data_IF_062160511703
#
_entry.id   IF_062160511703
#
_cell.length_a   1.000
_cell.length_b   1.000
_cell.length_c   1.000
_cell.angle_alpha   90.00
_cell.angle_beta   90.00
_cell.angle_gamma   90.00
#
_symmetry.space_group_name_H-M   'P 1'
#
loop_
_entity.id
_entity.type
_entity.pdbx_description
1 polymer ?
#
# COMPACT_ATOMS: atom_id res chain seq x y z
N UNK A 1 11.20 33.96 35.91
CA UNK A 1 11.23 33.14 34.78
C UNK A 1 11.29 33.79 33.19
N UNK A 2 12.85 34.18 33.13
CA UNK A 2 12.85 35.11 32.10
C UNK A 2 14.36 34.34 31.53
N UNK A 3 13.91 34.08 29.88
CA UNK A 3 15.05 33.30 29.25
C UNK A 3 16.28 34.17 28.74
N UNK A 4 17.58 33.78 28.81
CA UNK A 4 18.78 34.18 28.07
C UNK A 4 19.01 34.30 26.76
N UNK A 5 19.60 34.56 26.14
CA UNK A 5 20.52 34.54 25.29
C UNK A 5 20.50 33.44 23.86
N UNK A 6 20.87 32.48 24.58
CA UNK A 6 21.39 31.48 24.22
C UNK A 6 19.31 30.61 23.63
N UNK A 7 19.22 30.87 24.45
CA UNK A 7 17.64 29.75 24.78
C UNK A 7 16.92 30.53 23.90
N UNK A 8 16.86 32.03 23.79
CA UNK A 8 16.44 32.85 22.65
C UNK A 8 16.95 31.89 21.04
N UNK A 9 17.82 32.11 21.15
CA UNK A 9 18.51 31.34 19.39
C UNK A 9 18.04 30.00 19.63
N UNK A 10 18.18 29.59 20.04
CA UNK A 10 17.27 28.20 20.33
C UNK A 10 15.88 27.79 19.96
N UNK A 11 15.15 28.69 20.60
CA UNK A 11 13.63 28.95 20.32
C UNK A 11 13.26 29.69 18.99
N UNK A 12 14.20 30.68 18.41
CA UNK A 12 14.25 31.09 16.78
C UNK A 12 14.01 29.43 16.49
N UNK A 13 15.29 29.11 16.11
CA UNK A 13 15.94 28.25 15.48
C UNK A 13 15.19 26.50 15.22
N UNK A 14 14.45 26.71 16.30
CA UNK A 14 13.37 25.88 16.54
C UNK A 14 11.84 25.59 15.97
N UNK A 15 11.97 27.04 16.24
CA UNK A 15 9.89 27.66 15.91
C UNK A 15 10.50 27.35 14.04
N UNK A 16 11.57 28.23 13.61
CA UNK A 16 11.76 28.24 12.05
C UNK A 16 11.51 26.35 11.86
N UNK A 17 12.00 25.44 12.19
CA UNK A 17 11.84 24.02 12.09
C UNK A 17 10.78 23.45 12.11
N UNK A 18 9.99 23.89 13.35
CA UNK A 18 8.35 23.45 13.08
C UNK A 18 7.91 23.89 12.36
N UNK A 19 8.47 24.98 11.79
CA UNK A 19 7.31 25.69 10.73
C UNK A 19 7.08 24.67 9.61
N UNK A 20 8.76 24.15 9.06
CA UNK A 20 8.67 23.10 7.98
C UNK A 20 7.90 21.86 8.09
N UNK A 21 8.72 21.26 9.40
CA UNK A 21 7.82 20.03 10.03
C UNK A 21 6.52 19.94 9.71
N UNK A 22 5.75 20.94 10.52
CA UNK A 22 4.56 20.69 10.56
C UNK A 22 3.76 21.12 8.89
N UNK A 23 4.17 20.83 7.84
CA UNK A 23 3.84 21.22 6.99
C UNK A 23 2.98 22.52 6.45
N UNK A 24 2.28 22.60 5.01
CA UNK A 24 1.28 23.47 5.12
C UNK A 24 -0.14 23.52 5.26
N UNK A 25 -0.72 22.29 6.31
CA UNK A 25 -2.25 22.28 6.31
C UNK A 25 -2.96 21.77 4.81
N UNK A 26 -1.74 21.10 3.70
CA UNK A 26 -2.42 20.54 2.85
C UNK A 26 -2.83 19.12 3.30
N UNK A 27 -3.51 18.37 2.70
CA UNK A 27 -3.80 16.48 2.71
C UNK A 27 -2.61 15.89 2.57
N UNK A 28 -2.40 14.63 3.87
CA UNK A 28 -1.22 14.19 3.65
C UNK A 28 -1.34 13.49 2.04
N UNK A 29 -0.03 13.52 1.69
CA UNK A 29 0.51 12.92 0.06
C UNK A 29 2.08 12.00 0.43
N UNK A 30 1.86 10.99 -0.54
CA UNK A 30 3.44 10.26 -0.75
C UNK A 30 4.01 11.24 -1.50
N UNK A 31 5.24 11.62 -0.95
CA UNK A 31 5.88 12.25 -1.84
C UNK A 31 6.40 11.54 -3.41
N UNK A 32 7.17 12.48 -4.35
CA UNK A 32 7.32 11.92 -5.47
C UNK A 32 8.36 10.44 -5.11
N UNK A 33 9.22 10.77 -4.52
CA UNK A 33 10.46 9.97 -4.13
C UNK A 33 10.18 8.66 -3.38
N UNK A 34 8.76 8.70 -2.80
CA UNK A 34 8.23 7.29 -1.99
C UNK A 34 7.67 6.41 -3.44
N UNK A 35 7.16 7.00 -4.28
CA UNK A 35 6.71 5.70 -5.68
C UNK A 35 7.28 4.67 -5.98
N UNK A 36 8.84 4.72 -5.79
CA UNK A 36 9.52 3.24 -5.98
C UNK A 36 9.17 2.45 -5.07
N UNK A 37 9.17 3.10 -3.53
CA UNK A 37 9.31 2.33 -2.41
C UNK A 37 7.41 1.98 -2.36
N UNK A 38 6.51 2.59 -3.04
CA UNK A 38 4.77 2.60 -2.58
C UNK A 38 4.73 1.29 -3.92
N UNK A 39 5.71 1.07 -5.04
CA UNK A 39 5.63 0.32 -5.82
C UNK A 39 5.98 -1.10 -5.95
N UNK A 40 6.76 -1.45 -5.04
CA UNK A 40 7.85 -2.76 -4.48
C UNK A 40 6.80 -3.05 -3.16
N UNK A 41 6.76 -1.71 -2.25
CA UNK A 41 6.61 -1.92 -0.56
C UNK A 41 4.80 -2.58 -0.61
N UNK A 42 4.07 -2.45 -0.91
CA UNK A 42 2.88 -2.69 -1.29
C UNK A 42 2.62 -3.95 -1.42
N UNK A 43 1.25 -4.07 -1.52
CA UNK A 43 1.30 -5.86 -1.62
C UNK A 43 -0.44 -6.03 -2.21
N UNK A 44 -0.07 -6.87 -3.31
CA UNK A 44 -1.19 -7.57 -4.27
C UNK A 44 -1.44 -8.98 -4.12
N UNK A 45 -2.98 -9.26 -4.26
CA UNK A 45 -4.02 -10.05 -4.57
C UNK A 45 -3.03 -11.40 -5.30
N UNK A 46 -2.43 -12.87 -4.91
CA UNK A 46 -2.43 -13.43 -5.45
C UNK A 46 -2.97 -14.82 -5.43
N UNK A 47 -2.47 -15.75 -6.26
CA UNK A 47 -2.38 -17.08 -6.41
C UNK A 47 -1.58 -17.50 -5.42
N UNK A 48 -2.22 -18.73 -4.48
CA UNK A 48 -0.82 -19.34 -3.60
C UNK A 48 -1.00 -20.86 -4.24
N UNK A 49 -2.28 -21.17 -4.70
CA UNK A 49 -2.46 -22.80 -5.59
C UNK A 49 -2.75 -22.62 -7.04
N UNK A 50 -2.76 -23.46 -7.97
CA UNK A 50 -3.44 -23.63 -9.02
C UNK A 50 -4.76 -22.91 -8.94
N UNK A 51 -5.09 -22.68 -9.87
CA UNK A 51 -7.29 -22.60 -9.73
C UNK A 51 -7.27 -22.84 -11.20
N UNK A 52 -8.32 -23.60 -11.07
CA UNK A 52 -9.26 -23.84 -12.29
C UNK A 52 -10.53 -23.10 -13.01
N UNK A 53 -10.56 -23.11 -13.99
CA UNK A 53 -12.35 -22.28 -13.63
C UNK A 53 -12.98 -22.96 -13.47
N UNK A 54 -13.68 -21.88 -13.04
CA UNK A 54 -14.84 -22.20 -12.14
C UNK A 54 -14.73 -22.65 -10.83
N UNK A 55 -13.46 -21.99 -10.17
CA UNK A 55 -13.07 -22.37 -9.05
C UNK A 55 -13.59 -21.64 -8.24
N UNK A 56 -14.19 -21.27 -6.79
CA UNK A 56 -14.14 -20.22 -6.05
C UNK A 56 -13.07 -19.74 -5.31
N UNK A 57 -12.91 -17.77 -5.51
CA UNK A 57 -11.50 -17.87 -5.10
C UNK A 57 -11.35 -17.42 -3.10
N UNK A 58 -10.84 -17.72 -2.46
CA UNK A 58 -10.49 -18.15 -0.77
C UNK A 58 -9.83 -18.25 -0.32
N UNK A 59 -9.71 -18.10 0.56
CA UNK A 59 -8.34 -17.85 1.70
C UNK A 59 -7.26 -19.28 1.65
N UNK A 60 -7.83 -20.96 0.98
CA UNK A 60 -6.86 -21.49 0.55
C UNK A 60 -6.22 -21.66 -0.35
N UNK A 61 -6.55 -20.58 -1.48
CA UNK A 61 -6.24 -20.73 -3.06
C UNK A 61 -5.17 -19.18 -3.21
N UNK A 62 -5.93 -17.96 -2.92
CA UNK A 62 -5.58 -16.84 -2.98
C UNK A 62 -4.82 -16.31 -1.53
N UNK A 63 -3.78 -15.18 -1.61
CA UNK A 63 -3.10 -14.37 -0.35
C UNK A 63 -3.20 -13.36 -1.04
N UNK A 64 -1.89 -11.92 -0.18
CA UNK A 64 -1.48 -11.08 -0.74
C UNK A 64 -0.21 -11.31 -0.66
N UNK A 65 1.27 -10.81 -1.65
CA UNK A 65 1.99 -10.98 -1.57
C UNK A 65 2.71 -9.57 -2.13
N UNK A 66 4.17 -9.14 -2.12
CA UNK A 66 4.87 -8.04 -2.29
C UNK A 66 5.38 -8.32 -4.02
N UNK A 67 5.55 -7.80 -5.16
CA UNK A 67 4.81 -5.96 -4.77
C UNK A 67 3.48 -5.87 -5.36
N UNK A 68 3.28 -4.95 -5.09
CA UNK A 68 2.01 -3.87 -5.20
C UNK A 68 1.53 -3.61 -6.49
N UNK A 69 2.64 -3.35 -7.14
CA UNK A 69 2.89 -2.91 -9.06
C UNK A 69 2.20 -3.93 -9.54
N UNK A 70 1.27 -3.72 -10.56
CA UNK A 70 0.72 -4.47 -11.80
C UNK A 70 -0.74 -5.36 -11.13
N UNK A 71 -0.81 -5.33 -9.26
CA UNK A 71 -1.88 -6.61 -9.23
C UNK A 71 -2.84 -5.77 -8.60
N UNK A 72 -4.30 -6.33 -8.10
CA UNK A 72 -4.98 -5.73 -7.53
C UNK A 72 -4.36 -5.27 -5.90
N UNK A 73 -4.80 -4.66 -5.09
CA UNK A 73 -4.08 -3.90 -4.21
C UNK A 73 -4.73 -4.92 -2.88
N UNK A 74 -4.06 -5.08 -1.79
CA UNK A 74 -4.25 -6.03 -0.85
C UNK A 74 -5.44 -5.32 0.24
N UNK A 75 -6.22 -4.47 0.09
CA UNK A 75 -6.69 -3.77 0.34
C UNK A 75 -8.58 -4.23 -0.20
N UNK A 76 -8.25 -4.75 -1.02
CA UNK A 76 -9.38 -5.74 -2.06
C UNK A 76 -9.92 -6.86 -1.67
N UNK A 77 -8.87 -7.51 -0.94
CA UNK A 77 -8.51 -9.28 -0.51
C UNK A 77 -10.08 -9.65 0.08
N UNK A 78 -10.68 -8.99 0.54
CA UNK A 78 -12.03 -9.35 1.08
C UNK A 78 -13.20 -9.33 0.01
N UNK A 79 -13.21 -8.61 -0.75
CA UNK A 79 -14.19 -8.15 -1.93
C UNK A 79 -14.03 -9.34 -3.46
N UNK A 80 -12.56 -9.94 -2.82
CA UNK A 80 -12.57 -10.83 -4.39
C UNK A 80 -13.03 -12.50 -3.80
N UNK A 81 -13.12 -12.31 -2.21
CA UNK A 81 -13.19 -13.86 -1.32
C UNK A 81 -14.78 -14.09 -2.07
N UNK A 82 -14.97 -15.41 -2.41
CA UNK A 82 -16.54 -16.16 -3.15
C UNK A 82 -16.48 -15.93 -4.64
N UNK A 83 -15.67 -15.19 -4.95
CA UNK A 83 -15.86 -14.88 -7.07
C UNK A 83 -15.56 -15.92 -7.34
N UNK A 84 -16.27 -16.54 -8.40
CA UNK A 84 -15.44 -17.66 -9.75
C UNK A 84 -14.22 -17.27 -10.76
N UNK A 85 -13.39 -17.81 -10.67
CA UNK A 85 -12.57 -17.74 -11.69
C UNK A 85 -13.10 -17.89 -13.32
N UNK A 86 -12.73 -17.30 -14.43
CA UNK A 86 -13.00 -16.88 -15.23
C UNK A 86 -12.19 -17.47 -16.49
N UNK A 87 -11.11 -18.59 -15.69
CA UNK A 87 -9.82 -18.70 -16.37
C UNK A 87 -9.54 -19.62 -15.81
N UNK A 88 -8.43 -20.63 -15.92
CA UNK A 88 -7.42 -21.13 -15.31
C UNK A 88 -5.94 -19.88 -14.72
N UNK A 89 -5.77 -19.87 -13.25
CA UNK A 89 -4.96 -19.12 -12.79
C UNK A 89 -3.78 -20.05 -12.12
N UNK A 90 -2.52 -19.79 -12.69
CA UNK A 90 -1.16 -20.72 -12.39
C UNK A 90 -1.03 -20.31 -10.68
N UNK A 91 -0.60 -21.11 -10.20
CA UNK A 91 -0.11 -20.82 -8.78
C UNK A 91 1.44 -19.49 -8.95
N UNK A 92 0.83 -19.04 -7.68
CA UNK A 92 1.98 -17.51 -7.37
C UNK A 92 1.85 -16.29 -8.94
N UNK A 93 0.74 -16.19 -9.03
CA UNK A 93 0.44 -15.31 -10.45
C UNK A 93 -0.42 -13.98 -9.60
N UNK A 94 -0.60 -12.92 -9.77
CA UNK A 94 -0.75 -11.68 -9.08
C UNK A 94 -2.87 -11.64 -9.93
N UNK A 95 -3.21 -11.85 -9.34
CA UNK A 95 -4.95 -11.48 -9.76
C UNK A 95 -4.98 -10.37 -10.23
N UNK A 96 -5.59 -10.41 -11.23
CA UNK A 96 -6.33 -9.17 -12.15
C UNK A 96 -8.24 -9.09 -12.14
N UNK A 97 -8.79 -8.32 -12.48
CA UNK A 97 -9.82 -8.22 -12.63
C UNK A 97 -11.11 -9.10 -13.83
N UNK A 98 -10.18 -9.54 -14.71
CA UNK A 98 -10.37 -10.41 -15.74
C UNK A 98 -10.78 -11.67 -15.37
N UNK A 99 -9.87 -12.19 -14.50
CA UNK A 99 -9.35 -13.54 -13.52
C UNK A 99 -11.24 -13.86 -13.02
N UNK A 100 -11.77 -13.56 -12.32
CA UNK A 100 -12.80 -13.19 -11.70
C UNK A 100 -14.02 -12.67 -12.21
N UNK A 101 -15.39 -13.13 -11.77
CA UNK A 101 -16.81 -12.54 -11.45
C UNK A 101 -17.36 -12.94 -10.35
#
# INVERSE_FOLDING_TARGET
CSMDTKALKELIMQSEQMAIMRGNNESKKAAKQEQVTIDFAFASVVSIKDIKKGEVLSMDNIWVKRPGLGGISAAEFGNILGKKALRDIENDTQLSYEDFA
#
